data_IF_797475649756
#
_entry.id   IF_797475649756
#
_cell.length_a   1.000
_cell.length_b   1.000
_cell.length_c   1.000
_cell.angle_alpha   90.00
_cell.angle_beta   90.00
_cell.angle_gamma   90.00
#
_symmetry.space_group_name_H-M   'P 1'
#
loop_
_entity.id
_entity.type
_entity.pdbx_description
1 polymer ?
#
# COMPACT_ATOMS: atom_id res chain seq x y z
N UNK A 1 -24.08 -13.29 -6.80
CA UNK A 1 -22.81 -13.64 -6.46
C UNK A 1 -22.08 -12.78 -5.54
N UNK A 2 -21.92 -13.11 -3.99
CA UNK A 2 -20.89 -11.61 -3.04
C UNK A 2 -20.18 -12.59 -2.39
N UNK A 3 -18.93 -11.75 -2.97
CA UNK A 3 -18.03 -12.61 -2.12
C UNK A 3 -17.13 -11.32 -1.18
N UNK A 4 -16.96 -11.38 -0.14
CA UNK A 4 -16.37 -10.47 1.39
C UNK A 4 -14.93 -11.46 0.69
N UNK A 5 -13.81 -10.42 0.72
CA UNK A 5 -12.18 -10.24 1.03
C UNK A 5 -11.90 -9.35 2.01
N UNK A 6 -11.03 -10.20 3.02
CA UNK A 6 -10.30 -9.71 4.05
C UNK A 6 -8.82 -9.82 4.39
N UNK A 7 -8.16 -8.38 4.40
CA UNK A 7 -6.94 -8.10 4.67
C UNK A 7 -6.76 -7.90 6.09
N UNK A 8 -5.77 -7.93 6.95
CA UNK A 8 -5.58 -7.78 7.90
C UNK A 8 -3.96 -8.78 9.06
N UNK A 9 -4.04 -8.39 10.17
CA UNK A 9 -3.22 -9.12 11.37
C UNK A 9 -1.72 -8.47 10.93
N UNK A 10 -1.48 -8.04 10.00
CA UNK A 10 -0.34 -6.97 9.62
C UNK A 10 -0.09 -5.53 9.98
N UNK A 11 -0.62 -5.04 9.25
CA UNK A 11 -0.73 -3.70 9.42
C UNK A 11 -1.60 -3.10 7.93
N UNK A 12 -2.68 -2.24 7.91
CA UNK A 12 -3.88 -2.00 7.22
C UNK A 12 -4.73 -2.91 6.82
N UNK A 13 -5.61 -2.99 7.71
CA UNK A 13 -6.44 -4.04 7.85
C UNK A 13 -7.71 -2.79 6.20
N UNK A 14 -7.98 -4.04 5.91
CA UNK A 14 -9.18 -3.61 4.74
C UNK A 14 -9.81 -4.74 4.48
N UNK A 15 -11.29 -4.63 3.92
CA UNK A 15 -12.66 -5.64 3.24
C UNK A 15 -13.04 -4.91 2.45
N UNK A 16 -13.24 -5.77 1.04
CA UNK A 16 -13.86 -5.03 -0.02
C UNK A 16 -14.81 -6.59 -0.40
N UNK A 17 -16.17 -5.80 -1.36
CA UNK A 17 -17.67 -6.87 -1.35
C UNK A 17 -17.51 -6.62 -2.90
N UNK A 18 -17.06 -7.81 -3.63
CA UNK A 18 -17.18 -7.81 -5.03
C UNK A 18 -19.12 -8.54 -5.12
N UNK A 19 -19.65 -8.28 -6.22
CA UNK A 19 -21.03 -8.40 -6.39
C UNK A 19 -20.93 -8.80 -7.99
N UNK A 20 -21.10 -10.31 -8.15
CA UNK A 20 -21.36 -10.49 -9.92
C UNK A 20 -20.57 -9.35 -10.85
N UNK A 21 -19.08 -9.97 -10.03
CA UNK A 21 -17.97 -9.09 -10.50
C UNK A 21 -17.29 -7.82 -10.43
N UNK A 22 -18.63 -6.88 -10.30
CA UNK A 22 -18.54 -5.66 -9.43
C UNK A 22 -17.73 -5.07 -8.44
N UNK A 23 -17.04 -4.11 -8.26
CA UNK A 23 -16.28 -3.88 -6.60
C UNK A 23 -17.71 -2.77 -6.42
N UNK A 24 -18.32 -3.42 -5.42
CA UNK A 24 -19.40 -2.65 -4.60
C UNK A 24 -18.90 -1.58 -3.53
N UNK A 25 -17.92 -2.12 -2.95
CA UNK A 25 -17.64 -1.19 -1.55
C UNK A 25 -16.16 -1.87 -1.26
N UNK A 26 -15.08 -0.76 -0.63
CA UNK A 26 -13.97 -1.36 -0.37
C UNK A 26 -13.64 0.08 0.82
N UNK A 27 -12.89 -0.42 1.74
CA UNK A 27 -12.52 0.42 2.95
C UNK A 27 -11.85 0.00 3.87
N UNK A 28 -10.13 0.20 4.44
CA UNK A 28 -9.29 0.36 5.42
C UNK A 28 -10.54 0.85 6.77
N UNK A 29 -9.91 -0.48 7.55
CA UNK A 29 -10.29 0.11 8.99
C UNK A 29 -9.88 1.46 9.64
N UNK A 30 -8.20 1.93 9.40
CA UNK A 30 -8.34 2.82 9.69
C UNK A 30 -9.37 4.04 9.72
N UNK A 31 -9.70 4.07 8.76
CA UNK A 31 -10.44 5.27 8.80
C UNK A 31 -11.80 5.55 9.15
N UNK A 32 -12.34 4.48 10.03
CA UNK A 32 -13.28 4.32 11.01
C UNK A 32 -12.73 4.38 12.13
N UNK A 33 -11.58 3.19 12.81
CA UNK A 33 -11.28 3.35 14.05
C UNK A 33 -10.44 4.65 14.47
N UNK A 34 -10.24 5.50 13.54
CA UNK A 34 -9.27 6.31 13.44
C UNK A 34 -7.94 5.99 14.01
N UNK A 35 -7.49 4.44 13.91
CA UNK A 35 -6.20 4.40 14.40
C UNK A 35 -5.47 4.03 13.41
N UNK A 36 -4.26 5.07 12.44
CA UNK A 36 -3.66 4.79 11.96
C UNK A 36 -2.80 3.50 11.26
N UNK A 37 -2.62 2.84 10.20
CA UNK A 37 -2.18 1.32 10.03
C UNK A 37 -3.01 0.46 11.01
N UNK A 38 -4.20 0.34 11.38
CA UNK A 38 -4.86 -0.21 11.81
C UNK A 38 -4.74 -2.08 11.71
N UNK A 39 -3.99 -3.18 12.09
CA UNK A 39 -3.90 -3.97 12.30
C UNK A 39 -4.97 -5.51 12.57
N UNK A 40 -5.95 -4.86 13.38
CA UNK A 40 -7.40 -5.47 14.11
C UNK A 40 -7.62 -6.00 13.27
N UNK A 41 -8.89 -7.20 12.99
CA UNK A 41 -9.83 -7.37 12.23
C UNK A 41 -10.65 -6.64 11.57
N UNK A 42 -10.99 -6.00 10.55
CA UNK A 42 -11.38 -5.34 10.13
C UNK A 42 -13.11 -4.60 9.82
N UNK A 43 -13.76 -4.89 11.29
CA UNK A 43 -14.94 -5.17 11.68
C UNK A 43 -16.15 -3.42 11.22
N UNK A 44 -15.67 -2.56 11.04
CA UNK A 44 -16.65 -1.67 10.51
C UNK A 44 -15.84 -1.30 9.01
N UNK A 45 -15.30 -1.73 8.45
CA UNK A 45 -14.69 -1.56 6.96
C UNK A 45 -15.59 -3.15 6.49
N UNK A 46 -15.75 -4.20 7.34
CA UNK A 46 -16.86 -5.52 6.51
C UNK A 46 -18.48 -4.72 7.15
N UNK A 47 -18.54 -4.49 8.06
CA UNK A 47 -19.42 -3.83 8.23
C UNK A 47 -20.35 -2.75 6.79
N UNK A 48 -19.53 -1.89 6.88
CA UNK A 48 -19.60 -0.94 5.52
C UNK A 48 -19.65 -1.60 4.48
N UNK A 49 -18.86 -2.48 4.12
CA UNK A 49 -18.71 -3.31 2.76
C UNK A 49 -20.56 -4.28 2.72
N UNK A 50 -20.86 -4.64 3.84
CA UNK A 50 -22.23 -5.63 3.53
C UNK A 50 -23.32 -4.70 3.23
N UNK A 51 -23.69 -3.40 4.21
CA UNK A 51 -24.38 -2.44 4.13
C UNK A 51 -24.03 -1.65 2.86
N UNK A 52 -23.01 -1.21 2.31
CA UNK A 52 -23.32 -0.86 0.71
C UNK A 52 -23.54 -2.20 0.06
N UNK A 53 -23.45 -3.14 -0.02
CA UNK A 53 -23.98 -3.89 -0.77
C UNK A 53 -25.73 -4.32 -0.68
N UNK A 54 -26.19 -3.88 0.74
CA UNK A 54 -27.19 -4.18 1.19
C UNK A 54 -27.48 -5.67 1.73
N UNK A 55 -27.02 -6.05 2.37
CA UNK A 55 -26.58 -7.63 2.32
C UNK A 55 -26.14 -7.90 3.94
N UNK A 56 -26.23 -9.45 4.28
CA UNK A 56 -25.77 -9.68 5.52
C UNK A 56 -24.90 -10.82 5.17
N UNK A 57 -23.99 -11.17 6.43
CA UNK A 57 -23.05 -12.05 6.53
C UNK A 57 -23.07 -13.70 5.81
N UNK A 58 -24.39 -13.82 5.79
CA UNK A 58 -25.46 -14.90 5.71
C UNK A 58 -25.16 -15.19 3.97
N UNK A 59 -25.57 -13.57 3.58
CA UNK A 59 -25.95 -13.84 2.02
C UNK A 59 -24.43 -13.78 0.97
N UNK A 60 -23.12 -14.40 1.80
CA UNK A 60 -22.00 -14.01 1.56
C UNK A 60 -21.61 -15.38 0.88
N UNK A 61 -21.76 -15.25 -0.38
CA UNK A 61 -20.92 -16.98 -1.34
C UNK A 61 -19.52 -17.28 -0.67
N UNK A 62 -18.81 -16.39 -0.24
CA UNK A 62 -17.56 -16.85 -0.38
C UNK A 62 -16.92 -15.63 0.45
N UNK A 63 -15.84 -16.12 1.42
CA UNK A 63 -15.12 -15.21 2.16
C UNK A 63 -13.93 -15.46 1.64
N UNK A 64 -13.14 -14.50 1.77
CA UNK A 64 -11.36 -14.73 1.23
C UNK A 64 -10.52 -13.83 2.35
N UNK A 65 -9.49 -14.81 2.48
CA UNK A 65 -8.08 -14.12 3.28
C UNK A 65 -7.27 -14.04 2.15
N UNK A 66 -6.55 -12.71 2.34
CA UNK A 66 -5.50 -12.61 1.48
C UNK A 66 -4.11 -13.64 1.43
N UNK A 67 -3.71 -14.01 2.26
CA UNK A 67 -2.55 -14.65 2.40
C UNK A 67 -2.57 -16.32 3.02
N UNK A 68 -1.75 -16.95 3.22
CA UNK A 68 -1.81 -18.21 3.67
C UNK A 68 -0.99 -18.23 5.11
N UNK A 69 -1.86 -18.60 6.18
CA UNK A 69 -0.88 -18.57 7.44
C UNK A 69 -0.46 -19.65 7.72
N UNK A 70 -0.13 -20.82 6.73
CA UNK A 70 0.83 -22.08 7.42
C UNK A 70 1.99 -21.81 6.36
N UNK A 71 2.35 -21.31 5.78
CA UNK A 71 3.70 -20.77 4.61
C UNK A 71 4.19 -19.85 5.79
N UNK A 72 3.41 -18.71 5.48
CA UNK A 72 4.39 -17.30 6.66
C UNK A 72 4.78 -17.89 8.02
N UNK A 73 4.26 -19.00 8.61
CA UNK A 73 3.94 -19.58 9.71
C UNK A 73 5.28 -20.43 9.31
N UNK A 74 5.45 -21.10 8.24
CA UNK A 74 6.76 -21.90 7.94
C UNK A 74 8.09 -21.35 7.95
N UNK A 75 7.84 -19.95 7.13
CA UNK A 75 9.08 -18.92 6.95
C UNK A 75 9.53 -18.30 8.31
N UNK A 76 8.62 -18.28 8.96
CA UNK A 76 8.79 -17.75 10.46
C UNK A 76 10.07 -18.96 10.93
N UNK A 77 9.24 -19.76 11.15
CA UNK A 77 10.37 -21.13 12.28
C UNK A 77 11.33 -21.11 11.51
N UNK A 78 11.64 -21.47 10.02
CA UNK A 78 12.90 -21.26 9.20
C UNK A 78 14.15 -20.61 9.38
N UNK A 79 13.26 -19.31 9.42
CA UNK A 79 14.01 -17.97 9.84
C UNK A 79 14.38 -17.81 11.38
N UNK A 80 13.97 -18.58 11.99
CA UNK A 80 14.21 -18.10 13.24
C UNK A 80 15.31 -19.25 13.75
N UNK A 81 14.92 -20.57 13.02
CA UNK A 81 16.25 -21.62 13.15
C UNK A 81 17.27 -21.42 12.26
N UNK A 82 17.15 -20.61 11.29
CA UNK A 82 18.54 -20.45 10.60
C UNK A 82 19.68 -19.36 11.11
N UNK A 83 18.77 -18.40 11.98
CA UNK A 83 19.03 -17.60 12.73
C UNK A 83 19.58 -17.29 14.14
N UNK A 84 19.55 -18.54 14.82
CA UNK A 84 20.08 -18.86 15.97
C UNK A 84 21.39 -19.23 16.41
N UNK A 85 21.33 -18.85 17.45
CA UNK A 85 20.81 -18.48 18.68
C UNK A 85 20.29 -16.83 18.69
N UNK A 86 20.80 -15.96 17.62
CA UNK A 86 20.02 -14.35 17.64
C UNK A 86 19.16 -14.06 17.24
N UNK A 87 18.18 -15.40 16.57
CA UNK A 87 16.57 -14.89 16.88
C UNK A 87 15.76 -15.57 17.93
N UNK A 88 16.30 -16.14 19.17
CA UNK A 88 15.47 -16.61 19.91
C UNK A 88 14.61 -15.54 20.76
N UNK A 89 15.05 -14.14 21.26
CA UNK A 89 14.11 -12.98 21.52
C UNK A 89 13.26 -12.58 20.54
N UNK A 90 13.15 -12.48 19.48
CA UNK A 90 11.93 -12.22 18.58
C UNK A 90 11.30 -13.63 18.16
N UNK A 91 11.72 -14.49 18.35
CA UNK A 91 10.91 -16.20 18.61
C UNK A 91 10.03 -16.19 19.69
N UNK A 92 10.55 -16.13 20.48
CA UNK A 92 9.89 -15.89 22.05
C UNK A 92 8.27 -15.06 22.08
N UNK A 93 8.89 -13.69 21.61
CA UNK A 93 7.63 -12.95 21.41
C UNK A 93 6.66 -13.13 20.43
N UNK A 94 6.80 -13.54 19.26
CA UNK A 94 6.22 -14.03 18.42
C UNK A 94 5.52 -14.99 18.35
N UNK A 95 6.13 -16.62 18.33
CA UNK A 95 5.34 -17.69 18.84
C UNK A 95 3.81 -17.59 19.68
N UNK A 96 3.90 -16.94 20.53
CA UNK A 96 2.62 -17.36 21.34
C UNK A 96 1.62 -16.54 20.90
N UNK A 97 1.93 -15.51 19.66
CA UNK A 97 0.56 -15.00 18.88
C UNK A 97 0.30 -16.30 17.88
N UNK A 98 0.97 -16.33 17.07
CA UNK A 98 0.75 -16.95 15.88
C UNK A 98 0.60 -18.33 16.21
N UNK A 99 0.57 -19.59 17.64
CA UNK A 99 0.05 -20.49 17.97
C UNK A 99 -1.22 -20.44 18.36
N UNK A 100 -1.53 -19.34 19.03
CA UNK A 100 -3.01 -19.11 19.63
C UNK A 100 -3.83 -18.36 18.54
N UNK A 101 -3.58 -17.41 17.79
CA UNK A 101 -4.66 -16.46 16.78
C UNK A 101 -4.05 -16.87 15.24
N UNK A 102 -3.01 -16.45 14.84
CA UNK A 102 -2.46 -16.36 13.58
C UNK A 102 -2.68 -17.54 12.52
N UNK A 103 -2.32 -18.34 13.32
CA UNK A 103 -3.09 -19.99 12.41
C UNK A 103 -3.86 -20.42 12.46
N UNK A 104 -5.36 -19.61 13.24
CA UNK A 104 -6.96 -19.91 13.57
C UNK A 104 -7.08 -19.37 13.02
N UNK A 105 -6.85 -18.49 12.03
CA UNK A 105 -7.72 -17.27 10.83
C UNK A 105 -8.84 -17.96 10.66
N UNK A 106 -9.36 -18.95 9.94
CA UNK A 106 -10.52 -19.94 9.59
C UNK A 106 -11.34 -19.28 10.70
N UNK A 107 -11.13 -19.96 12.03
CA UNK A 107 -12.28 -20.08 13.21
C UNK A 107 -12.39 -18.63 13.40
N UNK A 108 -11.42 -18.00 13.50
CA UNK A 108 -11.60 -16.85 14.15
C UNK A 108 -12.63 -15.89 12.50
N UNK A 109 -12.31 -15.77 11.51
CA UNK A 109 -13.46 -15.44 10.63
C UNK A 109 -14.61 -15.79 10.46
N UNK A 110 -15.51 -17.05 11.14
CA UNK A 110 -16.24 -17.82 11.47
C UNK A 110 -16.58 -17.05 12.32
N UNK A 111 -16.28 -17.34 13.42
CA UNK A 111 -16.82 -16.52 14.81
C UNK A 111 -16.96 -15.11 14.58
N UNK A 112 -15.92 -14.19 13.89
CA UNK A 112 -16.61 -12.88 13.99
C UNK A 112 -17.77 -12.08 13.37
N UNK A 113 -17.56 -13.19 11.75
CA UNK A 113 -18.73 -12.85 10.96
C UNK A 113 -20.21 -14.13 11.40
N UNK A 114 -20.45 -14.46 12.09
CA UNK A 114 -20.95 -15.88 12.37
C UNK A 114 -21.45 -16.55 10.74
N UNK A 115 -19.98 -16.11 9.89
CA UNK A 115 -20.15 -17.33 8.83
C UNK A 115 -19.87 -18.85 8.67
N UNK A 116 -21.06 -19.41 8.09
CA UNK A 116 -21.07 -20.72 8.05
C UNK A 116 -20.39 -21.29 6.72
N UNK A 117 -20.16 -20.39 5.78
CA UNK A 117 -19.72 -20.92 4.53
C UNK A 117 -18.78 -21.34 3.72
N UNK A 118 -18.26 -21.24 2.94
CA UNK A 118 -16.85 -21.62 2.43
C UNK A 118 -15.95 -20.12 2.42
N UNK A 119 -14.63 -20.10 3.66
CA UNK A 119 -13.24 -19.56 3.39
C UNK A 119 -12.48 -20.28 2.36
N UNK A 120 -12.20 -18.91 1.37
CA UNK A 120 -10.88 -19.51 0.11
C UNK A 120 -9.64 -18.56 0.87
N UNK A 121 -8.59 -18.80 0.04
CA UNK A 121 -7.01 -18.51 1.12
C UNK A 121 -6.53 -18.48 -0.31
N UNK A 122 -5.87 -17.31 -0.99
CA UNK A 122 -4.82 -17.71 -1.92
C UNK A 122 -3.14 -16.63 -1.42
N UNK A 123 -1.85 -16.77 -2.16
CA UNK A 123 -1.05 -16.13 -1.91
C UNK A 123 -1.06 -14.61 -1.77
N UNK A 124 -0.43 -14.05 -0.89
CA UNK A 124 -0.17 -12.91 -0.31
C UNK A 124 0.07 -11.71 -1.99
N UNK A 125 1.25 -12.39 -2.66
CA UNK A 125 1.68 -12.04 -3.72
C UNK A 125 0.81 -11.93 -5.08
N UNK A 126 -0.40 -13.38 -4.73
CA UNK A 126 -1.14 -13.48 -5.35
C UNK A 126 -2.61 -12.44 -5.47
N UNK A 127 -2.69 -12.40 -4.54
CA UNK A 127 -3.50 -10.78 -4.08
C UNK A 127 -3.39 -9.54 -4.16
N UNK A 128 -1.64 -9.21 -4.22
CA UNK A 128 -1.48 -8.25 -4.69
C UNK A 128 -1.48 -8.05 -6.20
N UNK A 129 -1.38 -9.60 -6.84
CA UNK A 129 -0.84 -9.36 -8.88
C UNK A 129 -2.33 -9.40 -9.52
N UNK A 130 -3.76 -9.36 -8.40
CA UNK A 130 -5.13 -9.69 -8.56
C UNK A 130 -5.90 -8.18 -8.46
N UNK A 131 -5.08 -7.70 -7.53
CA UNK A 131 -5.57 -6.53 -7.36
C UNK A 131 -5.30 -5.22 -8.48
N UNK A 132 -4.32 -5.31 -9.13
CA UNK A 132 -4.01 -4.47 -9.97
C UNK A 132 -4.32 -5.17 -11.52
N UNK A 133 -3.99 -6.36 -12.01
CA UNK A 133 -4.46 -7.14 -13.00
C UNK A 133 -5.88 -7.19 -13.02
N UNK A 134 -6.69 -7.47 -12.23
CA UNK A 134 -8.29 -8.12 -12.55
C UNK A 134 -9.20 -7.10 -13.01
N UNK A 135 -9.16 -5.67 -12.01
CA UNK A 135 -9.65 -4.47 -12.48
C UNK A 135 -8.78 -3.75 -13.00
N UNK A 136 -7.89 -3.78 -13.78
CA UNK A 136 -7.07 -2.99 -15.08
C UNK A 136 -7.95 -2.61 -15.90
N UNK A 137 -7.72 -2.13 -17.12
CA UNK A 137 -8.59 -1.90 -18.61
C UNK A 137 -7.81 -2.60 -19.55
N UNK A 138 -6.55 -3.47 -19.25
CA UNK A 138 -5.90 -4.54 -20.12
C UNK A 138 -6.64 -5.94 -19.93
N UNK A 139 -6.43 -6.72 -20.89
CA UNK A 139 -6.68 -8.03 -21.65
C UNK A 139 -5.51 -8.47 -21.14
N UNK A 140 -4.48 -8.33 -21.78
CA UNK A 140 -2.80 -8.61 -21.22
C UNK A 140 -2.33 -7.91 -20.57
N UNK A 141 -1.61 -8.06 -19.88
CA UNK A 141 -0.39 -7.37 -19.03
C UNK A 141 0.96 -8.23 -18.27
N UNK A 142 1.84 -7.76 -18.46
CA UNK A 142 3.12 -7.73 -17.29
C UNK A 142 2.51 -7.83 -16.06
N UNK A 143 2.76 -8.65 -14.75
CA UNK A 143 2.45 -8.09 -13.68
C UNK A 143 3.89 -8.15 -12.95
N UNK A 144 3.88 -7.01 -11.91
CA UNK A 144 5.05 -7.05 -10.76
C UNK A 144 4.45 -6.51 -9.66
N UNK A 145 4.66 -7.31 -9.22
CA UNK A 145 4.27 -7.19 -7.39
C UNK A 145 5.74 -6.73 -6.60
N UNK A 146 5.71 -5.78 -5.88
CA UNK A 146 7.08 -5.51 -4.79
C UNK A 146 7.35 -4.98 -3.65
N UNK A 147 6.94 -5.49 -2.98
CA UNK A 147 6.31 -5.22 -1.47
C UNK A 147 7.61 -6.04 -0.18
N UNK A 148 7.33 -5.78 1.01
CA UNK A 148 7.77 -5.52 2.18
C UNK A 148 8.69 -7.11 2.04
N UNK A 149 7.12 -7.66 2.55
CA UNK A 149 7.28 -9.61 2.42
C UNK A 149 5.77 -10.51 2.50
N UNK A 150 5.72 -11.07 1.99
CA UNK A 150 4.20 -11.98 1.66
C UNK A 150 4.65 -13.47 2.70
N UNK A 151 4.13 -14.18 2.59
CA UNK A 151 4.32 -15.77 2.76
C UNK A 151 6.18 -15.96 3.05
N UNK A 152 6.75 -15.78 1.75
CA UNK A 152 8.23 -16.06 1.56
C UNK A 152 8.40 -14.67 0.48
N UNK A 153 7.91 -14.57 -1.38
CA UNK A 153 7.44 -13.64 -1.75
C UNK A 153 7.93 -12.56 -0.72
N UNK A 154 8.65 -11.26 -1.98
CA UNK A 154 9.16 -10.15 -1.56
C UNK A 154 8.78 -9.31 -3.26
N UNK A 155 9.18 -9.71 -4.06
CA UNK A 155 8.81 -9.64 -5.07
C UNK A 155 8.14 -10.62 -6.04
N UNK A 156 7.67 -10.74 -7.31
CA UNK A 156 6.79 -11.50 -7.67
C UNK A 156 6.31 -11.18 -9.64
N UNK A 157 6.89 -11.89 -10.38
CA UNK A 157 6.75 -11.31 -11.63
C UNK A 157 5.81 -12.94 -12.46
N UNK A 158 5.00 -11.69 -13.14
CA UNK A 158 3.83 -12.59 -13.61
C UNK A 158 3.45 -12.16 -15.02
N UNK A 159 2.36 -12.25 -15.70
CA UNK A 159 1.37 -12.67 -17.07
C UNK A 159 0.19 -12.30 -16.33
N UNK A 160 -0.28 -11.85 -16.62
CA UNK A 160 -2.14 -11.81 -16.70
C UNK A 160 -2.73 -11.74 -18.10
N UNK A 161 -3.47 -13.22 -18.56
CA UNK A 161 -4.24 -13.38 -19.63
C UNK A 161 -5.84 -13.33 -19.94
N UNK A 162 -6.43 -12.26 -20.06
CA UNK A 162 -8.01 -12.31 -19.30
C UNK A 162 -8.43 -11.97 -18.25
N UNK A 163 -8.77 -13.21 -17.50
CA UNK A 163 -9.11 -13.99 -16.19
C UNK A 163 -7.83 -14.42 -15.80
N UNK A 164 -7.21 -15.02 -16.07
CA UNK A 164 -5.97 -15.94 -15.40
C UNK A 164 -4.49 -14.62 -14.79
N UNK A 165 -4.14 -15.55 -14.53
CA UNK A 165 -3.10 -14.72 -14.05
C UNK A 165 -1.66 -16.36 -13.69
N UNK A 166 -0.74 -16.00 -13.87
CA UNK A 166 0.50 -16.54 -14.05
C UNK A 166 1.55 -16.14 -13.29
N UNK A 167 1.97 -16.23 -11.75
CA UNK A 167 2.77 -16.30 -11.45
C UNK A 167 4.22 -17.02 -11.57
N UNK A 168 5.25 -16.59 -12.53
CA UNK A 168 6.51 -17.76 -12.80
C UNK A 168 7.85 -17.77 -12.26
N UNK A 169 7.78 -15.98 -11.80
CA UNK A 169 9.22 -15.99 -10.61
C UNK A 169 8.78 -15.22 -9.80
N UNK A 170 9.96 -15.45 -8.94
CA UNK A 170 10.18 -14.19 -7.16
C UNK A 170 10.84 -14.27 -6.54
N UNK A 171 11.62 -12.88 -5.92
CA UNK A 171 12.41 -12.72 -5.09
C UNK A 171 11.91 -13.30 -3.65
N UNK A 172 12.90 -14.14 -3.16
CA UNK A 172 12.34 -14.84 -1.29
C UNK A 172 12.46 -13.98 -0.64
N UNK A 173 12.37 -13.72 0.83
CA UNK A 173 12.81 -13.24 1.87
C UNK A 173 14.14 -13.90 2.12
N UNK A 174 14.90 -13.20 2.96
CA UNK A 174 15.19 -11.94 3.44
C UNK A 174 15.21 -11.10 2.49
N UNK A 175 15.79 -11.28 1.57
CA UNK A 175 16.22 -10.15 0.42
C UNK A 175 15.09 -9.28 0.10
N UNK A 176 14.55 -8.19 0.31
CA UNK A 176 13.56 -7.15 -0.11
C UNK A 176 13.91 -5.99 -0.56
N UNK A 177 13.80 -5.57 -1.65
CA UNK A 177 13.58 -3.80 -1.81
C UNK A 177 12.61 -3.00 -0.84
N UNK A 178 11.38 -3.77 -0.31
CA UNK A 178 10.57 -3.07 0.35
C UNK A 178 11.50 -2.73 1.86
N UNK A 179 11.81 -3.83 2.41
CA UNK A 179 12.78 -3.91 3.58
C UNK A 179 13.91 -3.11 3.21
N UNK A 180 14.43 -2.89 2.46
CA UNK A 180 15.93 -2.12 2.03
C UNK A 180 15.39 -1.01 2.24
N UNK A 181 14.19 -0.02 1.52
CA UNK A 181 13.61 1.17 2.06
C UNK A 181 13.36 1.25 3.08
N UNK A 182 12.26 0.52 3.85
CA UNK A 182 12.11 0.66 5.10
C UNK A 182 13.39 0.35 6.45
N UNK A 183 14.75 -0.30 6.26
CA UNK A 183 15.71 -0.38 6.78
C UNK A 183 16.34 1.28 6.66
N UNK A 184 16.47 1.87 5.57
CA UNK A 184 16.46 3.20 5.63
C UNK A 184 15.53 4.16 6.22
N UNK A 185 14.62 3.84 5.97
CA UNK A 185 13.13 4.35 6.89
C UNK A 185 13.65 4.79 8.28
N UNK A 186 14.08 3.29 9.05
CA UNK A 186 14.12 3.39 10.16
C UNK A 186 15.49 3.83 11.15
N UNK A 187 16.65 3.73 9.67
CA UNK A 187 17.93 4.42 9.82
C UNK A 187 17.57 6.67 9.72
N UNK A 188 16.90 7.17 9.07
CA UNK A 188 16.65 7.95 9.32
C UNK A 188 15.68 8.56 10.96
N UNK A 189 15.45 7.46 11.27
CA UNK A 189 14.35 7.96 12.47
C UNK A 189 13.15 8.13 12.19
N UNK A 190 12.79 7.31 10.83
CA UNK A 190 11.33 7.47 10.41
C UNK A 190 10.69 6.20 10.88
N UNK A 191 9.07 6.10 11.12
CA UNK A 191 8.29 5.02 11.96
C UNK A 191 8.38 3.77 10.70
N UNK A 192 8.58 2.87 10.74
CA UNK A 192 8.51 1.74 9.35
C UNK A 192 7.12 1.19 9.71
N UNK A 193 7.03 0.82 7.86
CA UNK A 193 5.59 0.70 7.76
C UNK A 193 4.50 1.20 7.84
N UNK A 194 5.40 3.04 7.58
CA UNK A 194 4.25 3.84 8.16
C UNK A 194 4.53 5.20 7.13
N UNK A 195 6.13 5.47 7.24
CA UNK A 195 6.75 6.27 6.53
C UNK A 195 7.64 6.68 6.12
N UNK A 196 7.73 5.33 5.22
CA UNK A 196 8.39 5.16 3.98
C UNK A 196 8.79 6.42 2.62
N UNK A 197 6.99 7.01 2.76
CA UNK A 197 6.92 7.92 1.34
C UNK A 197 7.54 9.18 2.30
N UNK A 198 8.08 9.42 3.30
CA UNK A 198 8.69 10.43 4.30
C UNK A 198 10.07 10.34 3.43
N UNK A 199 11.18 9.27 3.05
CA UNK A 199 12.33 9.24 2.89
C UNK A 199 11.80 9.64 1.05
N UNK A 200 11.19 8.94 0.61
CA UNK A 200 10.37 9.37 -0.91
C UNK A 200 10.73 11.48 -1.26
N UNK A 201 9.69 11.65 0.40
CA UNK A 201 9.54 13.32 0.04
C UNK A 201 10.99 14.10 0.46
N UNK A 202 11.61 13.23 1.34
CA UNK A 202 13.50 13.49 1.34
C UNK A 202 14.27 13.86 0.25
N UNK A 203 14.20 12.58 -0.34
CA UNK A 203 15.24 12.48 -1.37
C UNK A 203 15.40 13.20 -2.79
N UNK A 204 14.51 14.35 -2.96
CA UNK A 204 14.26 15.44 -3.54
C UNK A 204 15.35 16.72 -3.09
N UNK A 205 15.82 16.44 -1.50
CA UNK A 205 16.15 17.88 -0.99
C UNK A 205 17.92 17.45 -0.83
N UNK A 206 18.35 16.18 -1.55
CA UNK A 206 19.69 15.69 -0.73
C UNK A 206 20.42 15.34 -2.69
N UNK A 207 21.28 15.00 -2.16
CA UNK A 207 22.66 14.72 -3.72
C UNK A 207 22.48 13.18 -3.36
N UNK A 208 22.89 12.34 -4.71
CA UNK A 208 23.04 11.28 -4.03
C UNK A 208 24.38 10.53 -4.09
N UNK A 209 24.99 10.69 -2.83
CA UNK A 209 26.24 10.83 -2.40
C UNK A 209 26.91 9.75 -1.91
N UNK A 210 25.83 8.60 -1.74
CA UNK A 210 25.50 7.55 -0.54
C UNK A 210 25.07 6.20 -2.10
N UNK A 211 25.47 6.34 -2.80
CA UNK A 211 24.79 4.93 -3.62
C UNK A 211 25.46 4.01 -3.74
N UNK A 212 27.05 4.53 -3.98
CA UNK A 212 27.83 3.01 -3.59
C UNK A 212 28.13 2.49 -2.47
N UNK A 213 27.77 3.12 -1.56
CA UNK A 213 27.59 2.46 0.17
C UNK A 213 26.18 1.43 -0.27
N UNK A 214 24.99 2.12 -0.87
CA UNK A 214 23.61 1.29 -0.78
C UNK A 214 23.98 0.40 -2.06
N UNK A 215 24.61 0.39 -2.72
CA UNK A 215 25.05 -0.78 -3.39
C UNK A 215 25.92 -2.13 -3.56
N UNK A 216 26.38 -1.62 -1.71
CA UNK A 216 27.33 -2.17 -1.35
C UNK A 216 26.39 -3.36 -0.57
N UNK A 217 25.28 -2.94 -0.04
CA UNK A 217 24.32 -3.51 0.67
C UNK A 217 23.38 -4.55 -0.07
N UNK A 218 23.22 -4.30 -1.66
CA UNK A 218 22.20 -5.30 -2.23
C UNK A 218 23.33 -5.25 -4.10
N UNK A 219 23.35 -6.58 -3.98
CA UNK A 219 24.05 -7.27 -5.37
C UNK A 219 23.12 -6.80 -6.78
N UNK A 220 22.67 -6.12 -7.50
CA UNK A 220 21.39 -6.21 -8.43
C UNK A 220 21.94 -6.49 -9.62
N UNK A 221 20.78 -7.40 -10.17
CA UNK A 221 21.72 -8.29 -11.68
C UNK A 221 21.23 -7.29 -12.90
N UNK A 222 21.61 -7.97 -13.81
CA UNK A 222 21.05 -7.26 -15.21
C UNK A 222 19.53 -7.39 -15.59
N UNK A 223 19.15 -8.52 -14.88
CA UNK A 223 17.56 -9.22 -15.13
C UNK A 223 16.57 -8.96 -14.12
N UNK A 224 17.18 -7.48 -13.11
CA UNK A 224 16.55 -7.07 -11.82
C UNK A 224 16.18 -8.14 -10.69
N UNK A 225 17.02 -9.41 -10.94
CA UNK A 225 16.97 -9.89 -9.49
C UNK A 225 18.15 -9.26 -8.36
N UNK A 226 18.29 -9.29 -7.31
CA UNK A 226 18.90 -9.12 -6.42
C UNK A 226 18.82 -9.94 -4.99
N UNK A 227 20.35 -9.90 -4.63
CA UNK A 227 20.55 -10.75 -3.34
C UNK A 227 20.85 -9.27 -2.08
N UNK A 228 20.84 -9.38 -0.88
CA UNK A 228 21.31 -8.16 -0.29
C UNK A 228 21.93 -8.78 0.87
N UNK A 229 22.92 -8.51 0.81
CA UNK A 229 24.12 -8.44 2.29
C UNK A 229 23.37 -8.56 3.70
N UNK A 230 23.16 -9.85 4.28
CA UNK A 230 22.66 -9.82 5.28
C UNK A 230 23.25 -9.57 6.24
N UNK A 231 24.43 -9.30 6.38
CA UNK A 231 25.46 -8.58 7.43
C UNK A 231 25.57 -7.83 7.90
N UNK A 232 24.77 -6.49 7.60
CA UNK A 232 24.45 -5.16 8.11
C UNK A 232 23.22 -5.02 7.76
N UNK A 233 22.07 -6.18 7.89
CA UNK A 233 21.05 -6.35 8.35
C UNK A 233 20.53 -6.92 10.24
N UNK A 234 19.04 -6.55 10.37
CA UNK A 234 18.62 -7.63 11.32
C UNK A 234 17.34 -7.86 11.88
N UNK A 235 16.43 -7.47 10.86
CA UNK A 235 14.99 -7.71 11.08
C UNK A 235 14.94 -9.11 10.70
N UNK A 236 15.81 -10.04 10.24
CA UNK A 236 15.72 -11.87 10.31
C UNK A 236 15.76 -12.21 11.39
N UNK A 237 16.17 -11.72 12.50
CA UNK A 237 16.51 -12.26 13.46
C UNK A 237 16.25 -11.26 14.67
N UNK A 238 15.94 -10.01 14.72
CA UNK A 238 15.67 -9.31 15.78
C UNK A 238 14.63 -8.33 15.78
N UNK A 239 14.52 -7.16 16.76
CA UNK A 239 13.53 -6.55 16.70
C UNK A 239 14.10 -5.08 15.92
N UNK A 240 15.01 -4.92 15.21
CA UNK A 240 15.39 -3.44 14.28
C UNK A 240 15.61 -3.26 13.08
N UNK A 241 15.33 -3.03 12.39
CA UNK A 241 15.93 -3.24 10.77
C UNK A 241 17.69 -3.50 10.45
N UNK A 242 18.32 -2.90 11.37
CA UNK A 242 19.43 -2.62 10.74
C UNK A 242 20.42 -3.06 12.07
N UNK A 243 22.07 -3.34 11.62
CA UNK A 243 22.83 -3.35 12.82
C UNK A 243 23.81 -3.19 13.01
N UNK A 244 24.94 -2.73 13.40
CA UNK A 244 25.74 -1.93 13.55
C UNK A 244 26.61 -1.94 12.55
N UNK A 245 27.12 -2.51 11.56
CA UNK A 245 27.82 -2.52 10.17
C UNK A 245 26.82 -1.50 9.22
N UNK A 246 25.97 -1.63 9.21
CA UNK A 246 25.00 -0.22 8.79
C UNK A 246 25.39 0.25 8.98
N UNK A 247 25.23 0.72 10.43
CA UNK A 247 25.83 2.26 11.47
C UNK A 247 27.52 2.44 10.99
N UNK A 248 28.06 1.64 10.71
CA UNK A 248 29.42 2.43 10.42
C UNK A 248 29.42 2.20 9.37
N UNK A 249 28.95 1.40 7.97
CA UNK A 249 29.17 1.94 6.39
C UNK A 249 28.26 3.22 6.60
N UNK A 250 27.34 3.82 6.95
CA UNK A 250 26.57 5.18 6.65
C UNK A 250 27.51 6.38 7.68
N UNK A 251 28.65 6.24 8.22
CA UNK A 251 28.99 7.08 9.13
C UNK A 251 28.31 7.57 10.43
N UNK A 252 27.69 6.46 11.14
CA UNK A 252 27.12 6.93 12.60
C UNK A 252 25.58 5.87 12.89
N UNK A 253 25.31 6.29 13.91
CA UNK A 253 23.80 5.27 14.44
C UNK A 253 22.64 5.90 13.92
N UNK A 254 21.83 5.30 13.76
CA UNK A 254 20.36 5.78 13.54
C UNK A 254 19.82 6.58 14.24
N UNK A 255 19.45 8.06 12.98
CA UNK A 255 19.14 9.12 13.37
C UNK A 255 17.96 9.35 15.11
N UNK A 256 18.12 9.52 15.50
CA UNK A 256 16.58 10.15 16.83
C UNK A 256 15.27 10.22 16.14
N UNK A 257 14.24 10.01 16.76
CA UNK A 257 13.32 10.33 16.17
C UNK A 257 12.76 11.45 15.97
N UNK A 258 12.38 12.81 15.54
CA UNK A 258 11.79 14.02 15.75
C UNK A 258 12.86 15.20 16.10
N UNK A 259 14.22 14.07 15.87
CA UNK A 259 15.77 15.15 15.89
C UNK A 259 15.48 15.74 14.39
N UNK A 260 16.79 17.06 14.55
CA UNK A 260 16.47 17.96 13.50
C UNK A 260 17.06 17.14 12.26
N UNK A 261 17.14 17.04 11.16
CA UNK A 261 17.17 16.88 9.87
C UNK A 261 18.28 17.39 9.23
N UNK A 262 19.27 16.85 8.89
CA UNK A 262 20.85 17.53 8.82
C UNK A 262 21.23 17.28 7.15
N UNK A 263 22.17 17.58 6.37
CA UNK A 263 22.23 17.31 5.00
C UNK A 263 22.43 15.92 4.32
N UNK A 264 23.12 15.48 5.04
CA UNK A 264 23.51 13.88 5.36
C UNK A 264 22.68 13.19 5.34
N UNK A 265 20.98 13.18 5.89
CA UNK A 265 20.12 12.46 6.04
C UNK A 265 19.35 12.50 4.33
N UNK A 266 19.09 13.66 3.64
CA UNK A 266 18.86 13.88 2.75
C UNK A 266 19.83 13.27 1.55
N UNK A 267 20.67 13.88 1.69
CA UNK A 267 21.82 12.74 0.84
C UNK A 267 22.00 11.00 0.89
N UNK A 268 21.39 10.61 1.88
CA UNK A 268 21.27 9.11 2.27
C UNK A 268 19.95 8.88 1.69
N UNK A 269 18.82 9.53 1.86
CA UNK A 269 17.76 9.31 1.25
C UNK A 269 17.47 9.63 -0.51
N UNK A 270 17.92 10.58 -0.78
CA UNK A 270 18.59 10.50 -2.15
C UNK A 270 18.83 9.08 -2.77
N UNK A 271 20.14 8.85 -2.21
CA UNK A 271 20.86 7.48 -2.51
C UNK A 271 20.43 5.87 -2.85
N UNK A 272 19.82 6.08 -1.59
CA UNK A 272 18.56 4.55 -1.66
C UNK A 272 17.54 5.05 -2.52
N UNK A 273 16.68 6.12 -2.87
CA UNK A 273 15.62 6.71 -3.32
C UNK A 273 16.16 6.39 -5.16
N UNK A 274 17.42 6.68 -5.79
CA UNK A 274 18.33 6.34 -6.95
C UNK A 274 18.09 4.42 -7.19
N UNK A 275 18.61 4.30 -5.96
CA UNK A 275 18.75 2.64 -6.10
C UNK A 275 17.54 2.01 -6.34
N UNK A 276 16.84 1.94 -5.80
CA UNK A 276 15.14 1.71 -5.76
C UNK A 276 14.75 2.16 -6.74
N UNK A 277 14.71 3.29 -7.52
CA UNK A 277 14.46 3.36 -9.01
C UNK A 277 15.01 2.46 -10.15
N UNK A 278 16.18 1.97 -9.59
CA UNK A 278 17.37 1.70 -10.76
C UNK A 278 16.91 -0.05 -10.22
N UNK A 279 16.66 -0.74 -9.87
CA UNK A 279 16.32 -1.75 -9.25
C UNK A 279 14.29 -1.79 -10.16
N UNK A 280 13.76 -1.14 -9.77
CA UNK A 280 12.31 -1.21 -10.39
C UNK A 280 12.46 -1.53 -11.61
N UNK A 281 13.08 -0.40 -12.45
CA UNK A 281 13.62 -0.56 -13.82
C UNK A 281 13.96 -1.45 -14.57
N UNK A 282 15.17 -1.92 -14.01
CA UNK A 282 15.46 -3.24 -14.24
C UNK A 282 14.85 -4.42 -14.12
N UNK A 283 13.82 -4.72 -12.89
CA UNK A 283 12.55 -5.85 -12.96
C UNK A 283 11.66 -5.51 -14.04
N UNK A 284 11.25 -4.31 -14.60
CA UNK A 284 10.71 -3.71 -15.37
C UNK A 284 10.98 -3.96 -16.80
N UNK A 285 11.93 -3.80 -17.36
CA UNK A 285 13.28 -4.21 -18.19
C UNK A 285 13.10 -5.84 -18.69
N UNK A 286 13.43 -6.59 -17.73
CA UNK A 286 13.48 -7.67 -17.19
C UNK A 286 12.06 -8.48 -17.84
N UNK A 287 11.32 -8.20 -16.95
CA UNK A 287 9.73 -8.61 -17.22
C UNK A 287 9.19 -7.90 -18.94
N UNK A 288 9.64 -7.32 -19.29
CA UNK A 288 8.85 -7.01 -20.92
C UNK A 288 10.14 -8.06 -21.61
N UNK A 289 11.05 -8.17 -21.24
CA UNK A 289 11.51 -8.66 -22.77
C UNK A 289 11.51 -10.32 -22.13
N UNK A 290 10.93 -10.65 -21.02
CA UNK A 290 10.40 -12.01 -20.77
C UNK A 290 9.27 -12.40 -20.77
N UNK A 291 8.38 -11.39 -21.29
CA UNK A 291 6.87 -11.44 -21.41
C UNK A 291 5.95 -11.16 -23.16
N UNK A 292 6.86 -10.19 -23.55
CA UNK A 292 6.42 -9.58 -24.71
C UNK A 292 5.51 -8.36 -24.45
N UNK A 293 5.10 -8.12 -23.16
CA UNK A 293 3.79 -7.53 -23.45
C UNK A 293 4.12 -5.60 -23.28
N UNK A 294 2.98 -5.37 -24.04
CA UNK A 294 3.02 -4.03 -23.87
C UNK A 294 2.67 -3.13 -22.58
N UNK A 295 1.76 -3.66 -21.90
CA UNK A 295 1.32 -2.93 -20.41
C UNK A 295 1.77 -3.76 -19.43
N UNK A 296 1.87 -2.58 -18.31
CA UNK A 296 2.57 -3.33 -17.17
C UNK A 296 1.31 -2.88 -15.83
N UNK A 297 1.19 -4.24 -15.00
CA UNK A 297 0.46 -3.71 -13.51
C UNK A 297 1.33 -3.92 -12.95
N UNK A 298 0.98 -2.70 -11.49
CA UNK A 298 2.16 -2.55 -10.52
C UNK A 298 0.85 -2.74 -9.29
N UNK A 299 1.23 -3.59 -7.99
CA UNK A 299 1.20 -3.67 -6.80
C UNK A 299 2.18 -4.11 -6.36
N UNK A 300 1.86 -4.14 -4.55
CA UNK A 300 2.54 -4.38 -3.19
C UNK A 300 3.55 -2.75 -3.00
N UNK A 301 3.42 -2.82 -1.63
CA UNK A 301 3.98 -1.97 -0.89
C UNK A 301 5.19 -0.69 -1.81
N UNK A 302 6.01 -1.35 -2.16
CA UNK A 302 6.85 -0.46 -3.05
C UNK A 302 6.61 0.11 -4.22
N UNK A 303 4.74 -0.51 -5.11
CA UNK A 303 4.57 0.45 -6.03
C UNK A 303 3.95 1.78 -5.69
N UNK A 304 3.39 2.13 -4.10
CA UNK A 304 3.61 3.29 -4.03
C UNK A 304 4.39 4.04 -4.20
N UNK A 305 5.95 3.89 -4.41
CA UNK A 305 6.98 4.95 -4.81
C UNK A 305 6.53 5.49 -6.24
N UNK A 306 5.46 6.79 -6.13
CA UNK A 306 5.21 7.26 -7.62
C UNK A 306 7.24 7.83 -8.25
N UNK A 307 7.72 8.04 -7.97
CA UNK A 307 8.92 8.71 -8.36
C UNK A 307 9.96 7.17 -9.39
N UNK A 308 9.37 5.86 -8.58
CA UNK A 308 10.12 4.73 -9.31
C UNK A 308 9.22 4.45 -10.53
N UNK A 309 8.04 4.50 -10.22
CA UNK A 309 6.76 4.03 -11.24
C UNK A 309 6.96 5.64 -12.22
N UNK A 310 7.38 6.43 -12.27
CA UNK A 310 7.22 7.62 -12.87
C UNK A 310 8.64 7.35 -13.93
N UNK A 311 9.60 6.84 -13.51
CA UNK A 311 11.06 6.51 -14.29
C UNK A 311 10.54 5.21 -14.85
N UNK A 312 9.72 3.94 -14.63
CA UNK A 312 9.06 2.89 -15.36
C UNK A 312 8.24 3.56 -16.28
N UNK A 313 7.39 4.27 -16.37
CA UNK A 313 6.75 4.52 -17.29
C UNK A 313 7.46 5.82 -18.10
N UNK A 314 8.68 6.65 -18.24
CA UNK A 314 9.32 7.57 -19.22
C UNK A 314 10.33 6.33 -19.51
N UNK A 315 10.58 5.76 -19.14
CA UNK A 315 12.43 4.94 -19.50
C UNK A 315 12.28 3.56 -19.67
N UNK A 316 10.67 2.97 -19.02
CA UNK A 316 10.91 1.58 -19.26
C UNK A 316 10.27 0.88 -20.28
N UNK A 317 10.43 0.17 -20.89
CA UNK A 317 9.68 -0.32 -22.12
C UNK A 317 7.78 -0.19 -22.73
N UNK A 318 7.35 -0.69 -21.46
CA UNK A 318 5.82 -0.46 -21.69
C UNK A 318 5.49 0.53 -22.15
N UNK A 319 4.37 0.64 -22.78
CA UNK A 319 3.34 1.69 -22.95
C UNK A 319 1.94 2.20 -21.90
N UNK A 320 1.78 1.54 -21.47
CA UNK A 320 0.85 1.49 -20.44
C UNK A 320 1.12 1.24 -19.42
N UNK A 321 0.84 2.19 -17.94
CA UNK A 321 0.97 1.40 -16.65
C UNK A 321 -0.61 1.10 -16.20
N UNK A 322 -0.80 0.32 -15.47
CA UNK A 322 -2.14 0.31 -14.27
C UNK A 322 -1.37 0.08 -12.98
N UNK A 323 -1.63 1.27 -11.93
CA UNK A 323 -0.99 0.79 -10.60
C UNK A 323 -1.84 0.80 -9.37
N UNK A 324 -2.27 0.07 -8.62
CA UNK A 324 -3.56 -0.23 -8.12
C UNK A 324 -3.42 0.90 -6.98
N UNK A 325 -4.27 2.11 -7.12
CA UNK A 325 -4.37 3.16 -5.86
C UNK A 325 -4.64 2.26 -4.02
N UNK A 326 -4.75 1.41 -4.05
CA UNK A 326 -4.27 1.06 -2.75
C UNK A 326 -3.14 -0.35 -2.82
N UNK A 327 -2.13 0.01 -3.34
CA UNK A 327 -1.68 -0.79 -3.59
C UNK A 327 -0.72 -1.73 -2.69
N UNK A 328 -0.75 -1.47 -1.58
CA UNK A 328 -0.10 -1.77 -0.18
C UNK A 328 -1.12 -3.33 0.21
N UNK A 329 -1.36 -3.56 2.07
CA UNK A 329 -1.88 -4.70 1.83
C UNK A 329 -2.90 -4.51 2.09
N UNK A 330 -4.14 -3.50 1.95
CA UNK A 330 -5.29 -2.73 1.57
C UNK A 330 -5.83 -3.26 0.73
N UNK A 331 -5.07 -3.50 -0.30
CA UNK A 331 -5.58 -3.74 -1.66
C UNK A 331 -5.69 -5.38 -1.88
N UNK A 332 -5.19 -5.90 -1.05
CA UNK A 332 -5.30 -7.13 -0.88
C UNK A 332 -6.54 -7.94 -0.70
N UNK A 333 -7.26 -7.16 -0.14
CA UNK A 333 -9.16 -7.56 0.11
C UNK A 333 -9.80 -7.38 -1.26
N UNK A 334 -9.44 -6.46 -1.95
CA UNK A 334 -10.11 -6.71 -3.37
C UNK A 334 -9.34 -7.37 -4.04
N UNK A 335 -7.96 -7.80 -4.48
CA UNK A 335 -7.27 -8.38 -5.39
C UNK A 335 -7.95 -9.69 -5.31
N UNK A 336 -8.13 -10.90 -3.83
CA UNK A 336 -8.31 -12.06 -3.20
C UNK A 336 -9.89 -11.82 -4.07
N UNK A 337 -10.49 -10.88 -3.84
CA UNK A 337 -12.20 -11.08 -3.71
C UNK A 337 -11.97 -11.06 -5.07
N UNK A 338 -11.54 -10.24 -6.50
CA UNK A 338 -11.55 -10.35 -7.74
C UNK A 338 -11.06 -11.81 -8.31
N UNK A 339 -9.99 -12.50 -7.48
CA UNK A 339 -9.21 -13.38 -7.72
C UNK A 339 -10.09 -14.46 -7.67
N UNK A 340 -10.89 -14.75 -6.75
CA UNK A 340 -11.93 -15.67 -6.62
C UNK A 340 -13.03 -16.00 -7.92
N UNK A 341 -13.69 -14.61 -8.00
CA UNK A 341 -14.72 -14.25 -8.92
C UNK A 341 -13.89 -14.67 -10.15
N UNK A 342 -13.05 -13.95 -10.87
CA UNK A 342 -12.83 -14.25 -11.97
C UNK A 342 -11.51 -15.75 -12.00
N UNK A 343 -10.99 -15.88 -11.78
CA UNK A 343 -9.70 -16.94 -11.76
C UNK A 343 -10.14 -18.27 -11.49
N UNK A 344 -10.47 -18.19 -9.86
CA UNK A 344 -10.88 -19.84 -9.12
C UNK A 344 -12.49 -20.11 -9.77
N UNK A 345 -13.40 -19.08 -9.80
CA UNK A 345 -14.74 -19.55 -10.43
C UNK A 345 -14.94 -19.37 -12.17
N UNK A 346 -13.91 -18.79 -12.21
CA UNK A 346 -13.57 -18.36 -14.17
C UNK A 346 -15.08 -17.38 -14.93
N UNK A 347 -15.17 -17.00 -13.63
CA UNK A 347 -16.21 -15.77 -14.15
C UNK A 347 -15.33 -14.84 -15.09
N UNK A 348 -15.96 -14.54 -16.24
CA UNK A 348 -15.65 -13.12 -17.14
C UNK A 348 -15.37 -11.81 -16.10
N UNK A 349 -14.22 -11.35 -16.92
CA UNK A 349 -14.18 -9.74 -16.32
C UNK A 349 -15.38 -9.00 -16.74
N UNK A 350 -15.93 -8.76 -16.00
CA UNK A 350 -16.86 -7.26 -16.05
C UNK A 350 -16.88 -5.83 -15.69
N UNK A 351 -15.64 -5.40 -14.99
CA UNK A 351 -15.27 -4.61 -14.95
C UNK A 351 -13.64 -3.66 -15.02
N UNK A 352 -13.71 -2.68 -14.88
CA UNK A 352 -12.47 -1.91 -14.76
C UNK A 352 -12.79 -0.82 -13.59
N UNK A 353 -11.43 -0.59 -13.28
CA UNK A 353 -11.52 0.05 -11.94
C UNK A 353 -10.91 1.83 -12.54
N UNK A 354 -11.87 2.55 -12.84
CA UNK A 354 -11.76 3.25 -13.27
C UNK A 354 -11.72 4.83 -12.30
N UNK A 355 -11.94 4.89 -11.09
CA UNK A 355 -11.91 4.96 -9.68
C UNK A 355 -11.72 4.56 -8.92
N UNK A 356 -11.08 5.73 -7.59
CA UNK A 356 -11.17 4.90 -6.29
C UNK A 356 -11.66 5.01 -5.34
N UNK A 357 -12.99 5.60 -5.91
CA UNK A 357 -14.61 6.26 -4.73
C UNK A 357 -15.44 4.58 -4.44
N UNK A 358 -14.31 3.96 -3.59
CA UNK A 358 -15.12 2.63 -3.39
C UNK A 358 -15.76 2.88 -1.50
N UNK A 359 -15.41 4.09 -0.80
CA UNK A 359 -15.63 3.97 0.79
C UNK A 359 -16.73 4.76 1.20
N UNK A 360 -17.11 4.82 2.13
CA UNK A 360 -17.98 5.54 2.60
C UNK A 360 -18.61 6.93 1.81
N UNK A 361 -19.71 6.85 1.83
CA UNK A 361 -20.61 8.59 1.21
C UNK A 361 -21.79 8.81 3.02
N UNK A 362 -21.88 10.35 2.52
CA UNK A 362 -22.53 10.60 3.30
C UNK A 362 -24.03 11.77 3.01
N UNK A 363 -25.04 11.12 3.31
CA UNK A 363 -26.13 12.37 2.36
C UNK A 363 -26.12 13.32 3.15
N UNK A 364 -26.50 14.18 2.65
CA UNK A 364 -27.08 16.11 2.82
C UNK A 364 -27.57 16.09 4.34
N UNK A 365 -28.63 14.96 4.28
CA UNK A 365 -29.49 14.50 5.84
C UNK A 365 -28.01 14.56 6.62
N UNK A 366 -27.90 13.55 6.51
CA UNK A 366 -26.76 13.21 8.00
C UNK A 366 -25.45 14.41 7.90
N UNK A 367 -25.06 14.90 7.03
CA UNK A 367 -24.33 16.10 6.79
C UNK A 367 -24.94 17.53 7.80
N UNK A 368 -26.21 17.53 7.52
CA UNK A 368 -27.35 18.63 8.05
C UNK A 368 -27.30 18.39 9.39
N UNK A 369 -27.51 17.45 10.14
CA UNK A 369 -28.03 16.45 11.32
C UNK A 369 -26.96 16.97 11.90
N UNK A 370 -25.53 16.45 11.54
CA UNK A 370 -24.50 17.15 12.47
C UNK A 370 -23.57 18.29 12.68
N UNK A 371 -23.82 19.28 11.84
CA UNK A 371 -23.65 20.72 11.64
C UNK A 371 -24.57 21.24 12.92
N UNK A 372 -26.08 20.69 12.91
CA UNK A 372 -27.12 20.87 13.61
C UNK A 372 -26.98 20.93 15.16
N UNK A 373 -26.62 19.82 15.23
CA UNK A 373 -25.79 18.75 16.32
C UNK A 373 -24.91 19.58 17.34
N UNK A 374 -23.59 19.93 16.70
CA UNK A 374 -22.54 21.02 16.73
C UNK A 374 -22.82 22.19 16.96
N UNK A 375 -24.14 22.86 16.34
CA UNK A 375 -24.41 24.37 16.30
C UNK A 375 -23.36 24.94 15.50
N UNK A 376 -22.66 24.06 14.28
CA UNK A 376 -21.76 24.71 13.43
C UNK A 376 -22.15 25.63 12.43
N UNK A 377 -21.58 27.03 12.39
CA UNK A 377 -22.14 27.88 11.55
C UNK A 377 -22.19 27.20 9.72
N UNK A 378 -22.99 27.04 9.24
CA UNK A 378 -23.02 26.74 7.72
C UNK A 378 -24.09 27.62 6.59
N UNK A 379 -23.60 27.55 5.46
CA UNK A 379 -24.42 28.15 4.61
C UNK A 379 -24.50 26.97 3.50
N UNK A 380 -26.06 27.23 2.92
CA UNK A 380 -26.43 25.86 2.01
C UNK A 380 -26.12 26.52 0.90
N UNK A 381 -25.52 25.66 -0.28
CA UNK A 381 -25.65 25.89 -1.75
C UNK A 381 -25.81 25.16 -2.88
N UNK A 382 -26.16 25.80 -3.61
CA UNK A 382 -26.49 24.60 -4.87
C UNK A 382 -24.83 24.70 -5.50
N UNK A 383 -24.91 23.10 -6.63
CA UNK A 383 -23.58 22.79 -6.90
C UNK A 383 -23.13 24.13 -7.89
N UNK A 384 -23.50 24.69 -8.31
CA UNK A 384 -23.02 25.71 -8.94
C UNK A 384 -22.34 26.97 -8.54
N UNK A 385 -23.04 26.72 -7.48
CA UNK A 385 -22.96 28.27 -6.86
C UNK A 385 -21.42 27.71 -5.49
N UNK A 386 -21.84 26.53 -4.91
CA UNK A 386 -20.35 25.68 -4.64
C UNK A 386 -19.16 25.88 -5.17
N UNK A 387 -19.20 25.63 -6.16
CA UNK A 387 -18.12 25.53 -7.57
C UNK A 387 -17.24 27.08 -7.45
N UNK A 388 -18.78 27.82 -8.06
CA UNK A 388 -17.87 29.04 -8.24
C UNK A 388 -17.37 29.94 -6.88
N UNK A 389 -18.38 29.34 -5.59
CA UNK A 389 -17.81 30.51 -4.42
C UNK A 389 -16.03 29.64 -3.72
N UNK A 390 -16.25 28.25 -4.18
CA UNK A 390 -14.87 27.66 -3.67
C UNK A 390 -13.80 28.34 -4.47
N UNK A 391 -14.14 28.05 -5.65
CA UNK A 391 -12.75 28.69 -6.94
C UNK A 391 -12.27 30.03 -6.41
N UNK A 392 -13.22 30.83 -5.82
CA UNK A 392 -13.40 32.40 -6.08
C UNK A 392 -12.33 32.40 -4.38
N UNK A 393 -12.63 31.41 -4.11
CA UNK A 393 -12.15 31.46 -2.49
C UNK A 393 -10.30 30.87 -2.28
N UNK A 394 -10.34 29.79 -3.06
CA UNK A 394 -9.09 29.24 -3.51
C UNK A 394 -8.18 30.17 -4.62
N UNK A 395 -8.45 30.74 -5.72
CA UNK A 395 -8.07 32.00 -6.30
C UNK A 395 -7.45 33.36 -5.20
N UNK A 396 -8.61 33.69 -4.25
CA UNK A 396 -8.10 34.54 -3.07
C UNK A 396 -6.96 33.72 -2.33
N UNK A 397 -6.26 32.91 -2.60
CA UNK A 397 -5.39 32.02 -1.41
C UNK A 397 -6.12 31.41 -0.23
N UNK A 398 -6.95 30.86 -0.09
CA UNK A 398 -7.52 30.50 0.73
C UNK A 398 -7.70 28.66 0.84
N UNK A 399 -7.81 27.75 1.97
CA UNK A 399 -6.94 26.40 1.46
C UNK A 399 -8.52 26.00 2.51
N UNK A 400 -9.06 25.23 1.63
CA UNK A 400 -10.51 24.51 1.22
C UNK A 400 -9.79 23.10 1.96
N UNK A 401 -11.20 22.65 3.28
CA UNK A 401 -11.21 21.54 3.20
C UNK A 401 -12.82 20.45 2.77
N UNK A 402 -12.10 19.56 1.90
CA UNK A 402 -12.95 19.20 1.21
C UNK A 402 -13.63 18.04 1.07
N UNK A 403 -15.04 17.75 1.11
CA UNK A 403 -15.52 16.40 1.83
C UNK A 403 -16.91 16.34 0.99
N UNK A 404 -16.72 15.07 -0.18
CA UNK A 404 -17.83 15.27 -1.04
C UNK A 404 -18.03 13.59 -1.34
N UNK A 405 -18.69 13.00 -1.49
CA UNK A 405 -19.20 12.26 -2.13
C UNK A 405 -18.84 10.55 -1.33
N UNK A 406 -18.52 9.68 -2.02
CA UNK A 406 -17.48 8.09 -1.70
C UNK A 406 -16.18 8.77 -1.83
N UNK A 407 -15.83 7.99 -0.51
CA UNK A 407 -14.28 8.35 0.32
C UNK A 407 -13.71 7.35 -0.93
N UNK A 408 -11.79 7.63 -0.87
CA UNK A 408 -11.38 7.20 -1.89
C UNK A 408 -10.84 5.67 -0.95
N UNK A 409 -10.28 4.95 -1.81
CA UNK A 409 -9.74 3.91 -1.11
C UNK A 409 -8.08 3.41 -1.56
N UNK A 410 -7.52 3.19 -0.39
CA UNK A 410 -5.79 4.13 -0.61
C UNK A 410 -5.40 4.97 0.75
N UNK A 411 -4.30 5.05 0.42
CA UNK A 411 -3.31 6.44 1.23
C UNK A 411 -3.85 7.65 0.34
N UNK A 412 -4.02 7.76 -1.08
CA UNK A 412 -4.15 9.70 -1.26
C UNK A 412 -5.46 9.76 -1.18
N UNK A 413 -5.64 11.13 -0.92
CA UNK A 413 -6.73 11.96 -1.53
C UNK A 413 -6.68 12.63 -2.72
N UNK A 414 -7.96 12.27 -3.19
CA UNK A 414 -8.04 12.10 -5.04
C UNK A 414 -9.57 13.40 -5.32
N UNK A 415 -9.82 13.91 -4.31
CA UNK A 415 -10.48 15.25 -4.17
C UNK A 415 -12.22 15.03 -3.28
N UNK A 416 -12.28 13.50 -2.95
CA UNK A 416 -13.21 13.44 -1.68
C UNK A 416 -13.15 13.61 -0.35
N UNK A 417 -12.10 13.39 0.19
CA UNK A 417 -11.48 13.62 1.15
C UNK A 417 -10.29 14.57 1.14
N UNK A 418 -10.24 15.79 0.90
CA UNK A 418 -8.81 16.49 0.53
C UNK A 418 -9.01 18.15 0.82
N UNK A 419 -7.52 18.45 1.31
CA UNK A 419 -7.49 19.56 1.25
C UNK A 419 -6.64 20.39 0.44
N UNK A 420 -7.21 21.51 -0.35
CA UNK A 420 -7.44 22.01 -1.68
C UNK A 420 -6.97 23.59 -0.93
N UNK A 421 -5.66 23.86 -2.22
CA UNK A 421 -4.73 25.29 -2.42
C UNK A 421 -4.37 25.30 -3.66
N UNK A 422 -4.35 26.89 -3.65
CA UNK A 422 -4.01 27.81 -5.03
C UNK A 422 -2.41 26.82 -5.52
N UNK A 423 -2.00 25.97 -6.29
CA UNK A 423 -1.20 25.51 -6.92
C UNK A 423 -0.19 26.24 -7.17
N UNK A 424 -0.85 27.58 -7.68
CA UNK A 424 0.14 28.63 -7.76
C UNK A 424 0.95 29.71 -7.13
N UNK A 425 0.71 29.21 -6.27
CA UNK A 425 1.21 30.34 -4.72
C UNK A 425 2.68 29.26 -4.28
N UNK A 426 3.73 29.50 -4.09
CA UNK A 426 4.94 28.93 -3.91
C UNK A 426 4.66 28.59 -2.20
N UNK A 427 3.89 29.68 -1.26
CA UNK A 427 3.91 29.69 -0.03
C UNK A 427 3.31 28.82 0.81
N UNK A 428 1.63 28.21 -0.44
CA UNK A 428 0.71 27.98 0.22
C UNK A 428 1.00 25.97 0.42
N UNK A 429 2.30 25.53 0.21
CA UNK A 429 3.08 24.61 0.34
C UNK A 429 3.40 24.62 1.73
N UNK A 430 4.16 25.63 2.41
CA UNK A 430 4.56 26.04 3.90
C UNK A 430 2.95 25.98 4.94
N UNK A 431 2.39 27.26 4.12
CA UNK A 431 0.94 27.23 4.83
C UNK A 431 0.13 26.00 5.00
N UNK A 432 -0.02 24.96 4.20
CA UNK A 432 -0.39 24.11 4.32
C UNK A 432 0.14 23.09 5.45
N UNK A 433 1.79 22.56 4.78
CA UNK A 433 2.66 21.78 5.98
C UNK A 433 2.67 22.30 7.61
N UNK A 434 3.03 23.88 7.62
CA UNK A 434 3.06 23.94 9.11
C UNK A 434 2.06 24.45 9.65
N UNK A 435 1.05 25.28 9.44
CA UNK A 435 0.11 25.86 9.65
C UNK A 435 -1.38 25.12 10.05
N UNK A 436 -1.42 24.06 9.03
CA UNK A 436 -2.70 23.06 8.48
C UNK A 436 -2.34 21.73 9.48
N UNK A 437 -1.10 21.16 9.11
CA UNK A 437 -1.02 19.68 9.23
C UNK A 437 0.13 19.79 9.68
N UNK A 438 0.70 20.55 10.84
CA UNK A 438 1.62 20.42 11.65
C UNK A 438 2.50 19.68 11.59
N UNK A 439 3.20 19.56 10.52
CA UNK A 439 4.04 18.11 9.47
C UNK A 439 5.36 19.04 9.22
N UNK A 440 6.37 18.00 9.07
CA UNK A 440 7.52 18.47 8.11
C UNK A 440 7.60 19.25 6.97
N UNK A 441 8.08 20.82 6.99
CA UNK A 441 8.29 21.52 5.70
C UNK A 441 8.88 21.21 4.28
N UNK A 442 9.17 19.72 4.12
CA UNK A 442 10.05 18.99 3.12
C UNK A 442 8.49 18.62 2.44
N UNK A 443 7.01 18.25 2.89
CA UNK A 443 6.36 17.14 2.17
C UNK A 443 5.53 17.62 1.37
N UNK A 444 6.03 17.08 -0.05
CA UNK A 444 5.39 17.53 -1.06
C UNK A 444 4.01 17.28 -1.43
N UNK A 445 3.18 18.14 -2.24
CA UNK A 445 1.82 18.29 -2.83
C UNK A 445 1.77 17.86 -4.08
N UNK A 446 0.77 17.12 -4.68
CA UNK A 446 0.76 16.94 -6.13
C UNK A 446 -0.82 18.04 -6.24
N UNK A 447 -0.80 18.50 -7.83
CA UNK A 447 -1.86 18.87 -8.14
C UNK A 447 -3.03 18.07 -8.48
N UNK A 448 -4.39 18.64 -8.84
CA UNK A 448 -5.52 18.37 -9.48
C UNK A 448 -5.78 18.89 -10.33
N UNK A 449 -5.70 18.28 -11.77
CA UNK A 449 -5.96 19.03 -13.31
C UNK A 449 -7.10 18.50 -13.61
N UNK A 450 -7.99 18.82 -14.53
CA UNK A 450 -9.17 18.34 -15.96
C UNK A 450 -7.97 17.34 -16.70
N UNK A 451 -8.75 16.67 -17.16
CA UNK A 451 -8.22 15.57 -18.16
C UNK A 451 -7.38 16.27 -19.53
#
# INVERSE_FOLDING_TARGET
>A
MNILGISCFYHDSAACLIRDGHVVAAASEERFTRKKHDEGFPHQAIQYCLQAGGIQARDLDYVGFYDKPILKFERLISTYLSTFPRGLTSYSKAMPVWLKEKLWIPSLIRKELDYKGKILFTEHHMSHAASAFLVSPFKEAAILTVDGVGEWATASYGVGRDRQIDLFKEIRFPHSLGLLYSAFTYYLGFKVNSAEYKVMGLAPYGEPKYVDQVKQLIDIKEDGSFEMDMSYFSYHYGLRMVNGNFSKLFGGPPREAESKLEQRHKDIAASVQRVTEEVMLKMAGYLHRETGMENLCLAGGVALNCVANGRVLREGPFKDLFIQPAAGDAGGALGLAAYIYHSVLDNPRVDTMEHAYMGPEYSEGEIEALLKQHAAPAKRLERDDLVREVAALIDGQTVIGWFQGRMEFGPRALGSRSILADARNPKNKDVVNLKIKFRESFRPFAPTVLE
#
